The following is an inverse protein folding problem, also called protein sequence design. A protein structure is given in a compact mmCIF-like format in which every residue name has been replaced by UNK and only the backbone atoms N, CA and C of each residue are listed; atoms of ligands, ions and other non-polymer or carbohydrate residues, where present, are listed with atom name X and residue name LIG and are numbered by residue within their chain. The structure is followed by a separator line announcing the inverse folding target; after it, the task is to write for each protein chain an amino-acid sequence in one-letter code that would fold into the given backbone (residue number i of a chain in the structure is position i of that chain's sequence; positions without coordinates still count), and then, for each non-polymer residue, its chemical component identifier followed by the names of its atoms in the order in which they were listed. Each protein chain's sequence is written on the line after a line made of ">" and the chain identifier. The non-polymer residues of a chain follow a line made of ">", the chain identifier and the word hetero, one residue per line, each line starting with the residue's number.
data_IF_760097757345
#
_entry.id   IF_760097757345
#
_cell.length_a   1.000
_cell.length_b   1.000
_cell.length_c   1.000
_cell.angle_alpha   90.00
_cell.angle_beta   90.00
_cell.angle_gamma   90.00
#
_symmetry.space_group_name_H-M   'P 1'
#
loop_
_entity.id
_entity.type
_entity.pdbx_description
1 polymer ?
#
# COMPACT_ATOMS: atom_id res chain seq x y z
N UNK A 1 10.64 -2.13 -24.88
CA UNK A 1 9.95 -2.64 -22.87
C UNK A 1 8.20 -2.63 -23.28
N UNK A 2 7.48 -3.17 -22.97
CA UNK A 2 5.94 -2.69 -22.94
C UNK A 2 6.00 -1.47 -21.95
N UNK A 3 4.42 -0.74 -22.45
CA UNK A 3 4.39 0.38 -21.19
C UNK A 3 3.75 -0.37 -19.79
N UNK A 4 4.28 0.58 -18.85
CA UNK A 4 3.48 -0.10 -17.31
C UNK A 4 1.74 0.24 -17.90
N UNK A 5 0.83 -0.72 -17.21
CA UNK A 5 -0.42 -0.62 -16.82
C UNK A 5 -0.33 0.09 -16.19
N UNK A 6 -2.09 0.78 -16.48
CA UNK A 6 -2.66 2.02 -15.61
C UNK A 6 -2.88 1.72 -14.17
N UNK A 7 -2.88 0.53 -13.96
CA UNK A 7 -2.63 0.17 -12.41
C UNK A 7 -1.60 0.48 -11.96
N UNK A 8 -0.13 0.00 -12.32
CA UNK A 8 0.40 0.11 -11.64
C UNK A 8 1.07 1.45 -11.68
N UNK A 9 0.82 2.33 -12.71
CA UNK A 9 0.88 3.72 -12.36
C UNK A 9 0.09 3.89 -11.10
N UNK A 10 -0.97 3.71 -11.37
CA UNK A 10 -1.73 4.17 -9.95
C UNK A 10 -0.96 3.84 -8.40
N UNK A 11 -0.70 2.64 -8.49
CA UNK A 11 -0.05 2.08 -7.36
C UNK A 11 1.23 2.89 -7.24
N UNK A 12 2.16 3.21 -8.18
CA UNK A 12 3.21 3.97 -7.65
C UNK A 12 2.81 5.50 -7.18
N UNK A 13 2.16 6.05 -7.79
CA UNK A 13 1.41 7.36 -7.25
C UNK A 13 1.08 7.38 -5.77
N UNK A 14 0.27 5.96 -5.69
CA UNK A 14 -0.36 6.22 -4.42
C UNK A 14 0.71 5.97 -3.14
N UNK A 15 1.34 5.28 -3.59
CA UNK A 15 2.38 4.29 -2.20
C UNK A 15 3.81 5.76 -2.35
N UNK A 16 3.83 6.49 -3.42
CA UNK A 16 4.98 7.43 -3.26
C UNK A 16 4.58 8.36 -2.43
N UNK A 17 3.04 8.77 -2.67
CA UNK A 17 2.50 9.56 -1.80
C UNK A 17 2.30 9.51 -0.57
N UNK A 18 1.52 8.37 0.00
CA UNK A 18 1.07 7.76 1.43
C UNK A 18 2.80 7.65 2.16
N UNK A 19 3.39 6.51 1.09
CA UNK A 19 5.40 7.01 2.27
C UNK A 19 5.48 7.98 2.34
N UNK A 20 5.99 9.37 1.55
CA UNK A 20 6.20 10.28 2.04
C UNK A 20 5.16 11.11 3.09
N UNK A 21 4.11 11.20 3.21
CA UNK A 21 3.29 10.75 4.15
C UNK A 21 3.16 10.93 5.60
N UNK A 22 3.80 9.28 5.65
CA UNK A 22 3.78 8.66 6.47
C UNK A 22 5.03 9.20 7.28
N UNK A 23 6.26 8.93 6.77
CA UNK A 23 7.38 9.47 6.76
C UNK A 23 7.85 10.78 7.43
N UNK A 24 6.65 11.62 6.88
CA UNK A 24 7.09 13.57 6.84
C UNK A 24 6.12 13.69 8.24
N UNK A 25 4.73 13.00 8.43
CA UNK A 25 4.10 12.89 9.60
C UNK A 25 3.53 11.95 10.22
N UNK A 26 4.11 11.08 11.05
CA UNK A 26 3.69 9.50 11.45
C UNK A 26 1.98 10.04 12.38
N UNK A 27 2.24 10.98 13.15
CA UNK A 27 1.27 11.28 14.58
C UNK A 27 -0.16 11.91 13.91
N UNK A 28 0.27 12.42 12.38
CA UNK A 28 -1.09 12.84 11.41
C UNK A 28 -1.96 11.12 11.34
N UNK A 29 -1.15 10.24 11.46
CA UNK A 29 -2.52 9.06 10.95
C UNK A 29 -2.74 8.37 12.50
N UNK A 30 -2.43 9.13 13.43
CA UNK A 30 -3.19 8.36 14.70
C UNK A 30 -4.71 7.77 14.34
N UNK A 31 -5.40 8.38 13.66
CA UNK A 31 -7.07 8.64 13.78
C UNK A 31 -6.86 7.55 13.16
N UNK A 32 -6.23 6.78 12.32
CA UNK A 32 -6.77 4.78 11.48
C UNK A 32 -6.06 4.04 12.70
N UNK A 33 -5.80 4.65 13.44
CA UNK A 33 -4.97 3.49 14.25
C UNK A 33 -5.63 2.88 15.66
N UNK A 34 -6.52 1.96 15.85
CA UNK A 34 -7.11 1.25 17.34
C UNK A 34 -6.19 1.79 18.46
N UNK A 35 -7.17 2.00 20.04
CA UNK A 35 -5.88 2.01 21.08
C UNK A 35 -4.96 1.30 20.96
N UNK A 36 -3.95 1.62 21.04
CA UNK A 36 -2.32 1.18 20.75
C UNK A 36 -1.79 2.51 21.62
N UNK A 37 -0.31 2.13 22.17
CA UNK A 37 0.92 2.59 22.44
C UNK A 37 1.25 3.62 21.70
N UNK A 38 1.55 4.88 21.85
CA UNK A 38 1.79 5.83 20.67
C UNK A 38 3.01 5.38 20.18
N UNK A 39 3.95 5.34 20.62
CA UNK A 39 5.36 4.51 19.95
C UNK A 39 5.41 3.38 18.96
N UNK A 40 4.24 2.56 19.55
CA UNK A 40 4.25 1.49 18.57
C UNK A 40 3.35 1.92 17.20
N UNK A 41 2.04 2.42 17.46
CA UNK A 41 1.40 3.15 16.11
C UNK A 41 2.68 4.00 15.56
N UNK A 42 3.81 5.04 15.77
CA UNK A 42 4.65 5.39 14.80
C UNK A 42 5.47 4.69 14.70
N UNK A 43 5.72 3.48 15.17
CA UNK A 43 6.72 2.54 14.66
C UNK A 43 6.01 1.82 13.39
N UNK A 44 4.78 1.59 13.44
CA UNK A 44 4.06 0.52 12.44
C UNK A 44 3.75 1.57 11.29
N UNK A 45 3.49 2.92 11.48
CA UNK A 45 3.12 3.31 10.59
C UNK A 45 4.35 3.86 9.15
N UNK A 46 5.33 4.69 10.19
CA UNK A 46 6.85 4.78 9.65
C UNK A 46 7.37 3.49 9.02
N UNK A 47 7.20 2.56 9.48
CA UNK A 47 7.53 1.09 8.43
C UNK A 47 6.97 0.82 7.32
N UNK A 48 5.52 1.31 7.17
CA UNK A 48 4.48 0.84 6.25
C UNK A 48 4.86 2.10 5.15
N UNK A 49 5.21 3.18 5.89
CA UNK A 49 5.82 4.13 5.01
C UNK A 49 6.66 3.68 4.09
N UNK A 50 7.96 3.32 4.78
CA UNK A 50 9.29 2.53 3.63
C UNK A 50 8.93 1.84 3.06
N UNK A 51 7.85 0.76 3.21
CA UNK A 51 7.88 0.12 2.89
C UNK A 51 7.31 0.10 1.31
N UNK A 52 5.98 1.41 1.53
CA UNK A 52 5.45 1.83 0.31
C UNK A 52 6.81 2.24 -0.76
N UNK A 53 7.83 3.18 -0.33
CA UNK A 53 8.62 3.79 -1.03
C UNK A 53 9.11 2.62 -1.62
N UNK A 54 9.67 1.18 -1.05
CA UNK A 54 10.43 0.31 -1.72
C UNK A 54 9.42 0.03 -2.76
N UNK A 55 8.25 -0.52 -2.44
CA UNK A 55 7.77 -0.94 -3.37
C UNK A 55 7.32 0.48 -4.34
N UNK A 56 7.03 1.33 -4.29
CA UNK A 56 7.17 2.56 -5.56
C UNK A 56 8.23 2.59 -6.49
N UNK A 57 9.52 1.79 -5.71
CA UNK A 57 10.74 2.44 -6.76
C UNK A 57 10.80 0.88 -7.34
N UNK A 58 9.94 0.22 -6.59
CA UNK A 58 10.09 -1.23 -7.23
C UNK A 58 9.30 -2.03 -8.24
N UNK A 59 8.49 -1.37 -8.01
CA UNK A 59 7.33 -1.20 -9.75
C UNK A 59 8.06 -0.14 -10.96
N UNK A 60 8.39 0.79 -10.43
CA UNK A 60 9.32 1.57 -11.53
C UNK A 60 10.30 1.41 -11.96
N UNK A 61 10.83 0.20 -11.50
CA UNK A 61 12.03 -0.70 -11.84
C UNK A 61 11.30 -1.72 -12.62
N UNK A 62 10.38 -2.12 -12.17
CA UNK A 62 9.77 -3.94 -12.33
C UNK A 62 10.28 -4.98 -11.93
N UNK A 63 10.83 -4.88 -10.92
CA UNK A 63 11.81 -5.63 -10.29
C UNK A 63 10.95 -6.79 -9.77
N UNK A 64 11.31 -8.00 -9.94
CA UNK A 64 10.48 -9.53 -9.61
C UNK A 64 9.86 -9.71 -8.40
N UNK A 65 9.97 -9.02 -7.57
CA UNK A 65 9.45 -8.83 -6.21
C UNK A 65 8.78 -8.01 -6.00
N UNK A 66 8.53 -6.58 -6.73
CA UNK A 66 7.71 -5.57 -6.48
C UNK A 66 6.31 -5.70 -6.46
N UNK A 67 6.10 -6.30 -7.48
CA UNK A 67 4.12 -6.59 -7.22
C UNK A 67 3.80 -7.55 -5.87
N UNK A 68 4.65 -8.43 -5.82
CA UNK A 68 4.40 -9.46 -4.08
C UNK A 68 4.17 -8.64 -3.38
N UNK A 69 5.55 -7.84 -3.35
CA UNK A 69 5.50 -6.89 -1.70
C UNK A 69 4.53 -6.28 -1.86
N UNK A 70 4.44 -5.28 -2.86
CA UNK A 70 3.31 -4.35 -2.71
C UNK A 70 1.85 -4.91 -2.53
N UNK A 71 1.63 -6.03 -2.75
CA UNK A 71 0.13 -6.91 -2.25
C UNK A 71 0.53 -7.67 -0.65
N UNK A 72 1.83 -7.50 -0.51
CA UNK A 72 1.80 -7.86 1.07
C UNK A 72 1.57 -6.87 2.15
N UNK A 73 2.39 -5.38 1.21
CA UNK A 73 2.18 -4.14 1.89
C UNK A 73 0.68 -3.57 2.19
N UNK A 74 -0.28 -3.98 1.53
CA UNK A 74 -1.57 -3.51 1.04
C UNK A 74 -2.27 -4.67 2.09
N UNK A 75 -1.91 -5.85 2.43
CA UNK A 75 -2.48 -6.54 3.13
C UNK A 75 -2.06 -6.65 4.55
N UNK A 76 -0.88 -6.00 4.25
CA UNK A 76 -0.47 -5.31 6.22
C UNK A 76 -1.47 -4.81 6.80
N UNK A 77 -1.66 -3.60 5.91
CA UNK A 77 -2.08 -1.98 6.30
C UNK A 77 -3.94 -2.35 6.62
N UNK A 78 -4.07 -3.25 5.76
CA UNK A 78 -5.58 -3.64 5.47
C UNK A 78 -6.19 -3.71 6.96
N UNK A 79 -5.97 -4.32 7.81
CA UNK A 79 -6.09 -4.46 9.39
C UNK A 79 -6.97 -2.89 9.90
N UNK A 80 -5.36 -2.12 9.69
CA UNK A 80 -6.03 -0.77 9.88
C UNK A 80 -7.42 -0.19 9.33
N UNK A 81 -7.17 -0.20 7.61
CA UNK A 81 -8.64 0.46 6.93
C UNK A 81 -9.71 -0.20 7.63
N UNK A 82 -9.52 -1.50 8.03
CA UNK A 82 -11.03 -2.15 8.53
C UNK A 82 -11.58 -1.24 9.83
N UNK A 83 -10.15 -1.35 10.46
CA UNK A 83 -10.52 -0.50 11.82
C UNK A 83 -11.12 1.05 11.58
N UNK A 84 -10.24 1.55 11.20
CA UNK A 84 -10.83 3.17 10.97
C UNK A 84 -12.24 2.93 9.99
N UNK A 85 -12.94 1.63 9.32
CA UNK A 85 -14.26 1.89 8.66
C UNK A 85 -15.25 1.70 9.62
N UNK A 86 -14.63 1.07 10.37
CA UNK A 86 -15.86 0.65 11.54
C UNK A 86 -15.99 1.86 13.01
N UNK A 87 -14.76 2.22 12.82
CA UNK A 87 -14.53 3.72 13.69
C UNK A 87 -15.18 4.88 13.13
N UNK A 88 -15.05 5.29 12.25
CA UNK A 88 -16.06 6.43 11.68
C UNK A 88 -17.31 6.49 11.62
N UNK A 89 -18.11 5.23 11.91
CA UNK A 89 -19.13 5.15 12.13
C UNK A 89 -19.70 5.57 13.77
N UNK A 90 -18.87 4.29 14.84
CA UNK A 90 -19.24 4.85 16.39
C UNK A 90 -18.69 5.87 16.85
N UNK A 91 -17.77 6.75 16.20
CA UNK A 91 -17.25 8.26 16.51
C UNK A 91 -18.60 9.39 16.21
N UNK A 92 -19.37 8.91 15.11
CA UNK A 92 -20.33 9.85 14.65
C UNK A 92 -19.74 10.75 13.49
N UNK A 93 -18.62 10.77 12.78
CA UNK A 93 -18.13 10.97 11.87
C UNK A 93 -19.10 11.28 10.82
N UNK A 94 -18.25 12.44 10.39
CA UNK A 94 -19.54 13.23 8.59
C UNK A 94 -20.02 11.64 7.64
N UNK A 95 -20.98 11.87 7.06
CA UNK A 95 -21.57 10.68 5.83
C UNK A 95 -20.60 10.45 4.75
N UNK A 96 -19.63 11.54 4.16
CA UNK A 96 -18.49 11.08 3.70
C UNK A 96 -17.20 10.78 3.90
N UNK A 97 -16.83 10.79 4.95
CA UNK A 97 -15.81 10.24 5.44
C UNK A 97 -16.34 8.50 6.20
N UNK A 98 -17.42 8.38 6.05
CA UNK A 98 -17.82 6.79 6.58
C UNK A 98 -17.66 6.48 5.02
N UNK A 99 -18.48 7.03 4.37
CA UNK A 99 -18.52 6.55 2.49
C UNK A 99 -17.25 6.33 2.03
N UNK A 100 -16.29 7.26 2.40
CA UNK A 100 -14.40 6.66 1.76
C UNK A 100 -14.39 5.94 2.47
N UNK A 101 -14.16 5.66 3.93
CA UNK A 101 -13.49 4.11 4.47
C UNK A 101 -14.11 3.29 3.91
N UNK A 102 -15.35 3.09 3.69
CA UNK A 102 -16.01 1.54 3.44
C UNK A 102 -15.67 1.19 1.80
N UNK A 103 -15.56 2.30 1.33
CA UNK A 103 -15.16 2.23 -0.19
C UNK A 103 -13.69 1.83 -0.44
N UNK A 104 -12.96 1.84 0.47
CA UNK A 104 -11.65 1.30 0.61
C UNK A 104 -11.28 0.55 0.77
N UNK A 105 -12.20 -0.67 1.51
CA UNK A 105 -11.85 -1.75 1.65
C UNK A 105 -11.99 -2.64 0.23
N UNK A 106 -13.17 -2.68 -0.29
CA UNK A 106 -13.04 -3.10 -1.88
C UNK A 106 -12.14 -3.00 -2.97
N UNK A 107 -11.72 -1.51 -2.80
CA UNK A 107 -11.11 -0.67 -3.84
C UNK A 107 -9.43 -1.63 -3.27
N UNK A 108 -9.00 -1.74 -2.07
CA UNK A 108 -7.85 -2.41 -2.02
C UNK A 108 -7.69 -4.03 -2.20
N UNK A 109 -8.78 -4.61 -2.09
CA UNK A 109 -8.92 -5.95 -3.33
C UNK A 109 -8.06 -5.40 -5.13
N UNK A 110 -8.93 -4.46 -5.37
CA UNK A 110 -8.48 -4.40 -6.78
C UNK A 110 -6.95 -3.97 -7.00
N UNK A 111 -6.37 -3.02 -5.51
CA UNK A 111 -4.98 -2.45 -5.86
C UNK A 111 -4.34 -4.01 -5.53
N UNK A 112 -4.05 -4.85 -4.52
CA UNK A 112 -4.17 -6.08 -4.92
C UNK A 112 -3.74 -6.82 -6.12
N UNK A 113 -4.91 -6.81 -6.66
CA UNK A 113 -4.66 -7.40 -8.00
C UNK A 113 -3.87 -6.16 -8.94
N UNK A 114 -3.83 -4.94 -9.29
CA UNK A 114 -3.54 -4.20 -9.81
C UNK A 114 -1.52 -5.15 -9.65
N UNK A 115 -1.39 -5.29 -8.53
CA UNK A 115 -0.17 -5.58 -7.60
C UNK A 115 0.70 -7.06 -8.11
N UNK A 116 -0.52 -7.65 -8.10
CA UNK A 116 -0.13 -9.02 -8.40
C UNK A 116 0.11 -9.13 -10.22
N UNK A 117 -0.83 -8.35 -10.61
CA UNK A 117 -0.18 -8.54 -12.69
C UNK A 117 0.57 -7.41 -12.94
N UNK A 118 1.28 -6.53 -12.28
CA UNK A 118 2.43 -5.67 -12.26
C UNK A 118 3.21 -6.55 -13.64
N UNK A 119 4.10 -6.07 -14.06
CA UNK A 119 4.78 -6.49 -15.46
C UNK A 119 6.24 -6.43 -14.56
N UNK A 120 7.01 -7.55 -14.68
CA UNK A 120 8.43 -7.62 -14.26
C UNK A 120 9.86 -7.61 -15.25
N UNK A 121 10.63 -7.11 -14.98
CA UNK A 121 12.22 -7.31 -15.60
C UNK A 121 12.69 -8.58 -14.75
N UNK A 122 13.20 -9.54 -15.76
CA UNK A 122 13.74 -10.75 -14.96
C UNK A 122 15.45 -10.08 -15.88
N UNK A 123 16.45 -10.24 -14.68
CA UNK A 123 18.14 -10.25 -15.41
C UNK A 123 18.08 -11.21 -15.93
N UNK A 124 18.78 -11.11 -16.99
CA UNK A 124 19.57 -12.31 -18.49
C UNK A 124 20.13 -13.15 -17.42
N UNK A 125 20.64 -13.26 -16.41
CA UNK A 125 20.82 -14.44 -15.21
C UNK A 125 19.89 -15.32 -14.76
N UNK A 126 18.54 -14.39 -14.65
CA UNK A 126 17.36 -14.94 -14.10
C UNK A 126 16.50 -15.46 -15.07
N UNK A 127 16.71 -15.04 -16.32
CA UNK A 127 15.90 -15.46 -17.39
C UNK A 127 16.56 -17.46 -17.96
N UNK A 128 17.83 -17.03 -17.28
CA UNK A 128 18.63 -19.46 -17.96
C UNK A 128 18.19 -19.77 -16.75
N UNK A 129 18.11 -18.98 -15.70
CA UNK A 129 17.61 -20.08 -14.29
C UNK A 129 15.90 -21.10 -14.64
N UNK A 130 15.18 -19.91 -15.53
CA UNK A 130 13.70 -20.23 -15.58
C UNK A 130 14.08 -21.05 -17.02
N UNK A 131 14.85 -21.41 -18.10
CA UNK A 131 15.06 -21.83 -19.35
C UNK A 131 15.28 -22.89 -19.22
N UNK A 132 15.81 -23.65 -17.45
CA UNK A 132 16.31 -25.17 -17.26
C UNK A 132 15.59 -25.73 -16.61
#
# INVERSE_FOLDING_TARGET
>A
MGKLPIGTWILIAMFTASGVLHLLSPESFAWLMWPMNEALFILLITASGIAELICAVGLLLRHPWAGRLTALTLIAVWPANIWYAFDVIATGQEIWLIIAAWVRLPLQVLLIWFAWKSPKKYSRSQTLKYLQ
#
